data_IF_332245812567
#
_entry.id   IF_332245812567
#
_cell.length_a   1.000
_cell.length_b   1.000
_cell.length_c   1.000
_cell.angle_alpha   90.00
_cell.angle_beta   90.00
_cell.angle_gamma   90.00
#
_symmetry.space_group_name_H-M   'P 1'
#
loop_
_entity.id
_entity.type
_entity.pdbx_description
1 polymer ?
#
# COMPACT_ATOMS: atom_id res chain seq x y z
N UNK A 1 -16.81 -0.96 -17.23
CA UNK A 1 -16.24 0.18 -18.24
C UNK A 1 -15.56 0.98 -16.94
N UNK A 2 -14.02 0.79 -17.00
CA UNK A 2 -13.09 1.26 -15.89
C UNK A 2 -12.02 1.55 -16.97
N UNK A 3 -12.13 2.95 -17.56
CA UNK A 3 -11.04 3.60 -18.45
C UNK A 3 -10.34 3.62 -17.58
N UNK A 4 -9.31 2.68 -17.63
CA UNK A 4 -7.64 3.12 -17.23
C UNK A 4 -7.30 4.35 -17.22
N UNK A 5 -7.21 5.64 -16.96
CA UNK A 5 -6.90 6.44 -17.22
C UNK A 5 -5.71 6.97 -17.93
N UNK A 6 -5.66 6.74 -19.18
CA UNK A 6 -4.59 7.00 -20.42
C UNK A 6 -4.96 8.55 -20.86
N UNK A 7 -4.48 9.43 -20.24
CA UNK A 7 -4.34 10.64 -20.41
C UNK A 7 -3.04 10.92 -20.81
N UNK A 8 -2.75 11.17 -22.22
CA UNK A 8 -2.12 11.89 -23.64
C UNK A 8 -0.43 12.64 -22.57
N UNK A 9 0.30 11.36 -22.01
CA UNK A 9 1.07 12.14 -21.56
C UNK A 9 2.59 10.80 -21.52
N UNK A 10 2.39 10.15 -22.52
CA UNK A 10 3.59 8.78 -22.92
C UNK A 10 4.62 10.42 -23.64
N UNK A 11 4.74 11.14 -24.56
CA UNK A 11 5.13 11.59 -25.38
C UNK A 11 6.71 12.96 -23.84
N UNK A 12 5.40 13.43 -22.35
CA UNK A 12 6.25 13.61 -21.62
C UNK A 12 7.04 13.23 -20.78
N UNK A 13 6.49 11.23 -20.55
CA UNK A 13 6.94 10.70 -19.58
C UNK A 13 8.40 10.21 -20.53
N UNK A 14 8.44 10.34 -21.79
CA UNK A 14 9.41 9.51 -22.38
C UNK A 14 10.88 10.75 -22.72
N UNK A 15 10.34 12.18 -22.71
CA UNK A 15 11.46 12.99 -22.85
C UNK A 15 11.72 13.16 -20.95
N UNK A 16 11.14 13.15 -20.28
CA UNK A 16 11.28 12.87 -18.69
C UNK A 16 12.42 11.72 -18.85
N UNK A 17 12.08 11.04 -19.09
CA UNK A 17 12.89 9.72 -18.91
C UNK A 17 14.32 9.85 -19.44
N UNK A 18 14.69 10.66 -21.02
CA UNK A 18 15.60 10.69 -21.72
C UNK A 18 16.11 11.40 -20.61
N UNK A 19 15.83 12.61 -20.11
CA UNK A 19 16.34 13.50 -19.03
C UNK A 19 16.96 13.56 -17.96
N UNK A 20 16.70 12.38 -16.97
CA UNK A 20 17.05 11.92 -15.96
C UNK A 20 17.56 10.61 -15.94
N UNK A 21 17.98 9.81 -17.25
CA UNK A 21 18.57 9.08 -17.21
C UNK A 21 20.28 9.44 -17.40
N UNK A 22 20.78 8.50 -16.16
CA UNK A 22 22.21 8.86 -15.67
C UNK A 22 23.30 7.70 -15.78
N UNK A 23 23.99 7.51 -16.40
CA UNK A 23 24.84 6.26 -16.24
C UNK A 23 26.25 6.32 -15.29
N UNK A 24 26.03 5.82 -14.51
CA UNK A 24 26.91 5.66 -13.32
C UNK A 24 27.62 3.72 -13.13
N UNK A 25 29.02 3.80 -13.19
CA UNK A 25 29.48 2.61 -12.63
C UNK A 25 28.77 1.42 -13.17
N UNK A 26 29.01 1.73 -14.99
CA UNK A 26 28.64 0.42 -15.16
C UNK A 26 26.84 0.37 -15.48
N UNK A 27 26.04 0.72 -14.79
CA UNK A 27 24.85 0.93 -15.26
C UNK A 27 24.05 2.27 -15.55
N UNK A 28 22.87 2.35 -15.80
CA UNK A 28 21.94 3.31 -16.38
C UNK A 28 21.10 3.12 -15.05
N UNK A 29 20.85 4.48 -14.29
CA UNK A 29 20.42 4.84 -12.99
C UNK A 29 18.46 6.05 -13.64
N UNK A 30 17.65 5.51 -13.43
CA UNK A 30 16.29 6.73 -13.62
C UNK A 30 15.80 6.69 -12.36
N UNK A 31 15.31 7.92 -12.19
CA UNK A 31 14.39 8.33 -11.21
C UNK A 31 13.40 7.31 -11.08
N UNK A 32 12.53 7.05 -9.68
CA UNK A 32 11.31 6.31 -10.22
C UNK A 32 10.20 7.40 -10.62
N UNK A 33 9.28 7.32 -11.93
CA UNK A 33 8.53 7.88 -12.78
C UNK A 33 7.24 7.85 -12.00
N UNK A 34 7.20 9.00 -10.28
CA UNK A 34 6.44 9.55 -9.59
C UNK A 34 5.60 10.33 -10.84
N UNK A 35 4.01 10.54 -10.32
CA UNK A 35 3.28 11.67 -11.07
C UNK A 35 3.32 12.62 -10.25
N UNK A 36 4.01 13.81 -10.22
CA UNK A 36 3.85 15.00 -9.45
C UNK A 36 3.27 16.02 -9.92
N UNK A 37 2.37 16.73 -8.75
CA UNK A 37 2.60 17.11 -7.94
C UNK A 37 1.95 15.51 -7.08
N UNK A 38 2.38 14.81 -5.87
CA UNK A 38 1.74 13.60 -5.70
C UNK A 38 0.18 14.15 -5.24
N UNK A 39 -0.79 13.61 -5.78
CA UNK A 39 -2.16 13.91 -5.24
C UNK A 39 -2.12 13.44 -4.06
N UNK A 40 -3.62 14.23 -2.41
CA UNK A 40 -3.95 14.26 -1.57
C UNK A 40 -4.40 12.71 -2.32
N UNK A 41 -3.94 11.95 -1.50
CA UNK A 41 -4.84 10.69 -1.20
C UNK A 41 -5.27 10.84 -0.40
N UNK A 42 -6.80 11.06 -0.17
CA UNK A 42 -7.72 10.83 1.00
C UNK A 42 -7.36 9.77 1.75
N UNK A 43 -7.46 10.18 2.83
CA UNK A 43 -7.58 9.20 3.83
C UNK A 43 -8.44 8.13 4.39
N UNK A 44 -8.37 6.54 3.84
CA UNK A 44 -8.96 5.62 3.83
C UNK A 44 -9.85 5.17 5.18
N UNK A 45 -9.65 5.49 6.40
CA UNK A 45 -9.37 5.10 7.95
C UNK A 45 -11.39 4.41 7.76
N UNK A 46 -12.12 5.20 8.07
CA UNK A 46 -13.39 5.16 8.17
C UNK A 46 -13.77 3.54 7.03
N UNK A 47 -13.34 3.65 5.91
CA UNK A 47 -13.77 2.17 4.61
C UNK A 47 -13.59 1.16 5.34
N UNK A 48 -11.71 1.86 5.37
CA UNK A 48 -11.03 0.58 6.33
C UNK A 48 -11.43 -0.17 7.55
N UNK A 49 -11.80 0.46 8.38
CA UNK A 49 -12.51 0.50 9.77
C UNK A 49 -13.81 -0.65 9.65
N UNK A 50 -14.58 -0.30 8.54
CA UNK A 50 -16.14 -0.42 8.12
C UNK A 50 -15.53 -2.21 7.50
N UNK A 51 -14.62 -2.26 7.39
CA UNK A 51 -14.23 -3.69 6.47
C UNK A 51 -13.74 -4.62 7.58
N UNK A 52 -12.81 -3.74 8.74
CA UNK A 52 -12.16 -4.83 9.43
C UNK A 52 -13.18 -5.27 10.46
N UNK A 53 -14.03 -4.37 10.93
CA UNK A 53 -15.51 -4.97 11.59
C UNK A 53 -16.03 -5.91 11.07
N UNK A 54 -16.06 -6.14 9.60
CA UNK A 54 -16.74 -6.83 8.83
C UNK A 54 -16.16 -8.36 8.90
N UNK A 55 -14.80 -7.70 8.87
CA UNK A 55 -13.66 -9.25 8.53
C UNK A 55 -14.13 -9.94 9.90
N UNK A 56 -13.78 -9.17 11.18
CA UNK A 56 -13.35 -9.48 12.05
C UNK A 56 -14.93 -10.68 12.24
N UNK A 57 -16.46 -9.85 12.56
CA UNK A 57 -17.43 -10.66 12.24
C UNK A 57 -17.29 -11.85 11.80
N UNK A 58 -16.74 -12.58 10.59
CA UNK A 58 -17.06 -13.27 9.69
C UNK A 58 -15.73 -14.07 10.19
N UNK A 59 -14.63 -13.86 10.60
CA UNK A 59 -13.42 -14.88 11.27
C UNK A 59 -14.05 -15.43 12.74
N UNK A 60 -14.98 -14.40 13.80
CA UNK A 60 -15.42 -14.94 14.54
C UNK A 60 -16.01 -16.35 15.03
N UNK A 61 -17.17 -16.46 13.25
CA UNK A 61 -17.76 -17.77 12.97
C UNK A 61 -17.12 -18.44 12.63
N UNK A 62 -15.60 -18.78 12.05
CA UNK A 62 -14.97 -19.54 12.13
C UNK A 62 -13.98 -19.86 12.68
N UNK A 63 -13.56 -20.42 13.91
CA UNK A 63 -12.59 -20.29 14.66
C UNK A 63 -11.45 -21.23 14.33
N UNK A 64 -11.36 -22.00 13.33
CA UNK A 64 -9.93 -22.28 13.13
C UNK A 64 -9.38 -21.52 12.05
N UNK A 65 -10.21 -20.86 11.42
CA UNK A 65 -9.85 -19.88 10.40
C UNK A 65 -9.30 -18.33 10.61
N UNK A 66 -9.76 -18.21 11.69
CA UNK A 66 -9.09 -17.05 13.07
C UNK A 66 -7.92 -17.38 13.50
N UNK A 67 -7.61 -18.57 13.90
CA UNK A 67 -6.20 -19.16 14.88
C UNK A 67 -5.03 -18.97 13.43
N UNK A 68 -5.23 -19.88 12.05
CA UNK A 68 -5.00 -19.42 10.85
C UNK A 68 -3.93 -18.73 10.60
N UNK A 69 -5.17 -17.07 10.65
CA UNK A 69 -4.98 -15.86 10.36
C UNK A 69 -3.95 -15.35 11.37
N UNK A 70 -4.50 -15.41 12.80
CA UNK A 70 -3.43 -15.16 13.91
C UNK A 70 -2.19 -15.57 13.86
N UNK A 71 -2.03 -17.14 13.22
CA UNK A 71 -0.63 -17.42 13.18
C UNK A 71 0.06 -16.59 12.12
N UNK A 72 -0.44 -16.20 11.08
CA UNK A 72 0.05 -15.20 9.70
C UNK A 72 0.42 -14.04 10.40
N UNK A 73 -0.66 -12.85 10.99
CA UNK A 73 -0.10 -11.98 11.51
C UNK A 73 1.57 -12.20 12.36
N UNK A 74 1.33 -13.31 13.31
CA UNK A 74 2.70 -13.51 14.19
C UNK A 74 4.03 -13.83 13.57
N UNK A 75 3.45 -14.76 12.42
CA UNK A 75 4.36 -15.11 11.67
C UNK A 75 5.68 -13.69 10.90
N UNK A 76 4.43 -13.08 10.67
CA UNK A 76 5.29 -11.75 9.66
C UNK A 76 5.79 -10.73 10.27
N UNK A 77 5.01 -10.62 11.51
CA UNK A 77 6.00 -10.11 13.06
C UNK A 77 7.07 -10.32 13.41
N UNK A 78 7.12 -12.27 13.66
CA UNK A 78 8.28 -12.18 13.92
C UNK A 78 9.62 -12.33 12.95
N UNK A 79 9.20 -12.27 12.00
CA UNK A 79 9.99 -12.13 10.36
C UNK A 79 10.35 -10.67 9.90
N UNK A 80 9.88 -9.55 10.87
CA UNK A 80 10.41 -7.92 10.50
C UNK A 80 9.57 -8.12 9.77
N UNK A 81 8.49 -8.54 8.28
CA UNK A 81 7.97 -8.41 7.79
C UNK A 81 7.03 -7.26 8.40
N UNK A 82 6.44 -7.02 9.34
CA UNK A 82 5.81 -6.21 9.73
C UNK A 82 5.73 -5.45 11.00
N UNK A 83 5.71 -4.26 11.70
CA UNK A 83 5.75 -3.70 13.08
C UNK A 83 4.84 -2.96 13.62
N UNK A 84 4.54 -2.81 14.57
CA UNK A 84 3.73 -2.52 15.68
C UNK A 84 3.84 -0.79 15.54
N UNK A 85 2.99 -0.03 14.57
CA UNK A 85 3.12 1.41 14.87
C UNK A 85 3.06 1.85 16.00
N UNK A 86 3.94 2.97 16.16
CA UNK A 86 4.29 3.46 17.63
C UNK A 86 3.04 4.86 17.86
N UNK A 87 2.45 4.90 18.83
CA UNK A 87 1.72 5.96 19.51
C UNK A 87 1.44 7.46 18.83
N UNK A 88 2.81 7.80 18.27
CA UNK A 88 2.79 9.09 18.06
C UNK A 88 2.70 9.15 16.62
N UNK A 89 2.50 7.70 15.81
CA UNK A 89 2.47 8.07 14.61
C UNK A 89 0.95 7.35 13.81
N UNK A 90 0.40 7.26 14.78
CA UNK A 90 -0.74 6.77 15.05
C UNK A 90 -1.53 7.95 14.38
N UNK A 91 -1.52 9.03 15.18
CA UNK A 91 -2.23 9.88 14.53
C UNK A 91 -2.36 10.85 13.63
N UNK A 92 -1.19 10.97 12.75
CA UNK A 92 -1.09 11.73 11.50
C UNK A 92 -1.90 10.31 10.50
N UNK A 93 -3.31 10.55 10.62
CA UNK A 93 -4.07 9.89 9.64
C UNK A 93 -3.97 10.83 8.33
N UNK A 94 -3.65 11.95 8.15
CA UNK A 94 -3.71 12.78 6.97
C UNK A 94 -2.72 11.76 5.75
N UNK A 95 -1.65 11.22 6.22
CA UNK A 95 -0.71 10.56 5.54
C UNK A 95 -0.75 9.26 5.42
N UNK A 96 -1.85 8.82 6.40
CA UNK A 96 -1.76 6.94 6.31
C UNK A 96 -2.77 6.13 5.16
N UNK A 97 -2.46 5.42 4.81
CA UNK A 97 -3.25 4.99 4.07
C UNK A 97 -3.90 3.32 4.23
N UNK A 98 -4.08 2.95 5.18
CA UNK A 98 -4.72 1.87 5.70
C UNK A 98 -5.17 0.26 4.44
N UNK A 99 -4.11 -0.31 4.76
CA UNK A 99 -4.49 -1.46 3.50
C UNK A 99 -5.24 -2.90 4.05
N UNK A 100 -6.47 -3.44 3.08
CA UNK A 100 -7.08 -3.97 3.44
C UNK A 100 -6.60 -5.60 3.85
N UNK A 101 -6.32 -6.10 4.66
CA UNK A 101 -5.70 -7.61 5.11
C UNK A 101 -7.04 -8.44 4.13
N UNK A 102 -6.48 -9.39 3.47
CA UNK A 102 -7.03 -10.25 3.00
C UNK A 102 -6.69 -11.27 3.54
N UNK A 103 -7.42 -12.54 3.28
CA UNK A 103 -6.84 -13.85 4.29
C UNK A 103 -6.32 -14.38 2.65
N UNK A 104 -5.04 -14.60 2.46
CA UNK A 104 -4.87 -15.44 1.47
C UNK A 104 -5.29 -17.12 1.95
N UNK A 105 -6.17 -17.99 1.48
CA UNK A 105 -6.94 -18.73 2.08
C UNK A 105 -7.04 -19.95 1.07
#
# INVERSE_FOLDING_TARGET
>A
MESLGYFNHESSLYEQFKRNVVFRDGRYEVPLPWKCPLQDISCNYQLYLKRLRSQLRRLQRAPRLLREYYGIIQGQLKNGMIEQVPEPEIEDHDKTHYLPHHAVI
#
